data_IF_640207532104
#
_entry.id   IF_640207532104
#
_cell.length_a   1.000
_cell.length_b   1.000
_cell.length_c   1.000
_cell.angle_alpha   90.00
_cell.angle_beta   90.00
_cell.angle_gamma   90.00
#
_symmetry.space_group_name_H-M   'P 1'
#
loop_
_entity.id
_entity.type
_entity.pdbx_description
1 polymer ?
#
# COMPACT_ATOMS: atom_id res chain seq x y z
N UNK A 1 -63.79 -27.21 -46.34
CA UNK A 1 -63.96 -27.64 -45.05
C UNK A 1 -63.82 -26.40 -43.85
N UNK A 2 -65.00 -25.85 -43.02
CA UNK A 2 -64.98 -25.13 -41.86
C UNK A 2 -64.19 -25.20 -40.66
N UNK A 3 -64.36 -23.82 -39.80
CA UNK A 3 -63.88 -24.13 -38.91
C UNK A 3 -62.31 -24.53 -38.15
N UNK A 4 -62.48 -23.98 -36.79
CA UNK A 4 -62.83 -22.51 -36.23
C UNK A 4 -61.37 -22.46 -35.00
N UNK A 5 -61.10 -21.15 -34.65
CA UNK A 5 -60.76 -20.58 -33.68
C UNK A 5 -60.12 -21.58 -32.37
N UNK A 6 -59.06 -20.97 -31.64
CA UNK A 6 -59.21 -20.34 -29.99
C UNK A 6 -57.86 -19.80 -29.76
N UNK A 7 -58.23 -18.32 -29.09
CA UNK A 7 -57.26 -18.15 -28.38
C UNK A 7 -56.38 -18.57 -27.31
N UNK A 8 -54.85 -18.08 -27.04
CA UNK A 8 -54.67 -17.48 -25.83
C UNK A 8 -52.86 -17.12 -25.53
N UNK A 9 -53.47 -15.71 -25.00
CA UNK A 9 -52.36 -14.44 -25.04
C UNK A 9 -51.26 -15.42 -23.76
N UNK A 10 -50.02 -14.89 -24.18
CA UNK A 10 -48.79 -14.43 -23.39
C UNK A 10 -47.87 -13.50 -23.86
N UNK A 11 -47.52 -12.53 -23.36
CA UNK A 11 -47.12 -11.76 -22.18
C UNK A 11 -45.93 -12.09 -22.10
N UNK A 12 -44.65 -11.12 -22.33
CA UNK A 12 -43.62 -11.28 -21.44
C UNK A 12 -43.40 -9.83 -21.87
N UNK A 13 -42.78 -9.19 -20.24
CA UNK A 13 -42.26 -7.93 -20.17
C UNK A 13 -40.99 -7.59 -21.09
N UNK A 14 -40.64 -6.36 -20.94
CA UNK A 14 -39.71 -5.58 -21.92
C UNK A 14 -38.67 -5.27 -20.64
N UNK A 15 -37.71 -6.49 -20.50
CA UNK A 15 -36.47 -5.84 -19.42
C UNK A 15 -35.79 -4.76 -19.47
N UNK A 16 -36.24 -3.60 -19.40
CA UNK A 16 -35.74 -2.39 -20.16
C UNK A 16 -34.38 -1.91 -18.75
N UNK A 17 -33.53 -1.91 -19.76
CA UNK A 17 -31.91 -2.02 -18.81
C UNK A 17 -31.76 -0.65 -18.26
N UNK A 18 -31.54 -0.91 -17.10
CA UNK A 18 -30.28 0.85 -16.69
C UNK A 18 -29.42 -0.39 -15.31
N UNK A 19 -28.76 -0.79 -15.66
CA UNK A 19 -27.14 -0.79 -14.36
C UNK A 19 -26.58 0.30 -13.98
N UNK A 20 -26.78 1.41 -13.34
CA UNK A 20 -25.96 2.30 -12.75
C UNK A 20 -26.06 1.77 -11.69
N UNK A 21 -24.76 0.95 -11.40
CA UNK A 21 -24.43 0.48 -10.26
C UNK A 21 -23.17 1.74 -9.74
N UNK A 22 -24.10 2.88 -8.84
CA UNK A 22 -23.44 3.95 -8.28
C UNK A 22 -22.24 3.49 -6.71
N UNK A 23 -21.35 2.94 -7.42
CA UNK A 23 -20.36 2.43 -6.37
C UNK A 23 -20.12 3.69 -5.72
N UNK A 24 -20.35 4.40 -5.07
CA UNK A 24 -19.54 5.29 -4.52
C UNK A 24 -18.69 4.41 -3.22
N UNK A 25 -17.10 4.57 -3.83
CA UNK A 25 -16.16 4.05 -3.48
C UNK A 25 -16.00 5.49 -2.00
N UNK A 26 -16.19 5.07 -1.21
CA UNK A 26 -15.82 5.87 -0.01
C UNK A 26 -14.19 5.69 0.79
N UNK A 27 -13.66 6.46 0.04
CA UNK A 27 -12.17 6.52 0.37
C UNK A 27 -12.32 7.10 1.91
N UNK A 28 -12.52 5.93 2.65
CA UNK A 28 -12.01 6.49 4.04
C UNK A 28 -10.66 6.83 3.67
N UNK A 29 -10.45 8.09 4.40
CA UNK A 29 -9.07 8.55 5.12
C UNK A 29 -8.82 7.89 6.52
N UNK A 30 -8.61 6.76 6.43
CA UNK A 30 -7.66 6.24 7.65
C UNK A 30 -6.66 6.93 8.31
N UNK A 31 -6.82 8.23 8.52
CA UNK A 31 -6.21 8.62 9.32
C UNK A 31 -6.94 8.49 11.17
N UNK A 32 -6.00 7.41 11.50
CA UNK A 32 -6.50 7.30 12.79
C UNK A 32 -5.44 7.81 13.56
N UNK A 33 -5.77 8.96 13.91
CA UNK A 33 -5.26 10.07 14.89
C UNK A 33 -5.72 9.33 16.13
N UNK A 34 -4.66 8.66 16.79
CA UNK A 34 -4.60 8.19 17.87
C UNK A 34 -3.95 9.28 18.76
N UNK A 35 -4.22 10.35 19.43
CA UNK A 35 -4.23 11.16 20.17
C UNK A 35 -4.40 10.47 21.16
N UNK A 36 -3.34 10.43 22.16
CA UNK A 36 -3.17 9.89 23.65
C UNK A 36 -2.41 8.52 23.88
N UNK A 37 -1.58 8.31 23.18
CA UNK A 37 -0.15 7.76 23.97
C UNK A 37 1.45 7.87 23.59
N UNK A 38 2.20 8.11 24.20
CA UNK A 38 3.74 8.61 24.05
C UNK A 38 3.97 8.79 22.32
N UNK A 39 4.09 9.92 21.96
CA UNK A 39 3.55 10.14 20.50
C UNK A 39 4.77 9.51 19.43
N UNK A 40 4.98 8.25 19.26
CA UNK A 40 5.34 7.46 18.85
C UNK A 40 5.49 7.12 17.15
N UNK A 41 6.11 8.34 16.53
CA UNK A 41 6.36 8.55 15.06
C UNK A 41 7.24 7.32 14.19
N UNK A 42 6.56 6.86 13.60
CA UNK A 42 7.51 5.87 12.46
C UNK A 42 7.21 7.01 10.80
N UNK A 43 8.37 6.81 10.34
CA UNK A 43 9.06 7.57 9.02
C UNK A 43 9.62 6.38 8.14
N UNK A 44 9.35 7.04 6.94
CA UNK A 44 9.80 6.53 5.86
C UNK A 44 10.15 7.70 4.74
N UNK A 45 11.14 7.47 4.35
CA UNK A 45 12.30 8.97 3.44
C UNK A 45 11.90 8.13 2.23
N UNK A 46 11.36 8.62 0.77
CA UNK A 46 11.68 8.55 -0.43
C UNK A 46 12.97 8.00 -1.08
N UNK A 47 12.75 6.77 -1.16
CA UNK A 47 14.39 6.30 -1.88
C UNK A 47 14.87 7.09 -2.67
N UNK A 48 16.10 7.11 -2.58
CA UNK A 48 17.42 7.93 -3.29
C UNK A 48 18.07 7.02 -3.68
N UNK A 49 18.68 7.19 -5.12
CA UNK A 49 20.13 6.70 -6.38
C UNK A 49 21.16 6.85 -5.67
N UNK A 50 21.84 5.55 -5.27
CA UNK A 50 23.28 5.40 -4.49
C UNK A 50 24.60 5.40 -5.67
N UNK A 51 25.82 4.91 -5.13
CA UNK A 51 26.80 4.64 -6.33
C UNK A 51 25.98 3.17 -7.11
N UNK A 52 26.72 3.16 -8.15
CA UNK A 52 27.19 1.58 -9.10
C UNK A 52 25.38 0.56 -8.31
N UNK A 53 24.66 1.72 -9.13
CA UNK A 53 23.59 1.26 -9.59
C UNK A 53 22.47 0.36 -8.01
N UNK A 54 22.50 0.99 -7.17
CA UNK A 54 22.29 1.06 -6.03
C UNK A 54 20.64 1.87 -5.65
N UNK A 55 20.12 1.43 -4.88
CA UNK A 55 18.76 2.62 -4.28
C UNK A 55 19.25 2.15 -2.40
N UNK A 56 19.13 3.65 -1.94
CA UNK A 56 19.14 3.65 -0.72
C UNK A 56 17.61 4.39 0.59
N UNK A 57 17.37 3.23 0.55
CA UNK A 57 15.46 3.60 1.86
C UNK A 57 16.01 4.12 3.12
N UNK A 58 15.30 4.65 3.39
CA UNK A 58 15.67 5.11 5.05
C UNK A 58 14.61 5.38 5.19
N UNK A 59 14.51 4.53 6.55
CA UNK A 59 13.07 4.78 7.79
C UNK A 59 13.47 5.33 9.17
N UNK A 60 12.43 5.20 10.01
CA UNK A 60 12.68 6.08 11.10
C UNK A 60 11.54 5.65 12.29
N UNK A 61 12.07 5.54 13.41
CA UNK A 61 11.45 5.79 14.61
C UNK A 61 12.08 6.99 15.69
N UNK A 62 10.74 8.08 15.71
CA UNK A 62 11.23 8.71 16.59
C UNK A 62 9.81 8.97 17.63
N UNK A 63 10.59 9.86 19.12
CA UNK A 63 9.30 10.34 20.07
C UNK A 63 9.29 9.12 20.78
N UNK A 64 9.41 7.77 20.82
CA UNK A 64 8.88 6.81 21.24
C UNK A 64 9.46 6.64 22.85
N UNK A 65 9.93 7.30 23.51
CA UNK A 65 10.33 7.38 24.86
C UNK A 65 11.38 6.14 24.69
N UNK A 66 11.45 5.46 26.04
CA UNK A 66 12.34 4.25 26.50
C UNK A 66 11.79 2.69 25.76
N UNK A 67 10.62 2.77 25.07
CA UNK A 67 10.32 1.40 24.34
C UNK A 67 11.29 1.15 23.38
N UNK A 68 11.40 -0.28 23.05
CA UNK A 68 11.97 -1.01 21.97
C UNK A 68 11.10 -1.97 21.40
N UNK A 69 11.32 -1.88 19.96
CA UNK A 69 10.76 -2.76 18.74
C UNK A 69 11.88 -2.79 18.02
N UNK A 70 11.20 -4.19 17.31
CA UNK A 70 11.78 -4.70 16.01
C UNK A 70 11.41 -3.79 15.03
N UNK A 71 12.47 -3.22 14.38
CA UNK A 71 11.95 -2.25 12.92
C UNK A 71 12.45 -2.86 12.02
N UNK A 72 11.56 -2.70 10.77
CA UNK A 72 11.95 -3.25 9.58
C UNK A 72 11.86 -2.34 8.50
N UNK A 73 13.32 -2.28 8.08
CA UNK A 73 12.92 -0.90 6.84
C UNK A 73 13.20 -1.89 5.06
N UNK A 74 12.72 -1.60 4.61
CA UNK A 74 12.33 -2.39 3.49
C UNK A 74 12.51 -0.98 1.81
N UNK A 75 13.18 -1.53 1.03
CA UNK A 75 12.71 -0.80 -0.28
C UNK A 75 12.53 -2.02 -1.30
N UNK A 76 11.08 -1.49 -1.71
CA UNK A 76 10.01 -1.77 -2.59
C UNK A 76 10.22 -1.66 -4.11
N UNK A 77 9.97 -2.51 -5.12
CA UNK A 77 9.65 -1.91 -5.75
C UNK A 77 8.11 -2.03 -6.58
N UNK A 78 7.83 -0.82 -7.11
CA UNK A 78 6.28 -1.06 -7.37
C UNK A 78 5.99 -1.78 -8.56
N UNK A 79 4.59 -2.87 -8.46
CA UNK A 79 4.46 -3.40 -9.56
C UNK A 79 2.89 -3.59 -10.01
N UNK A 80 2.68 -2.55 -11.08
CA UNK A 80 1.38 -2.73 -11.67
C UNK A 80 0.27 -3.81 -11.65
N UNK A 81 -0.89 -3.99 -10.84
CA UNK A 81 -1.70 -5.33 -10.64
C UNK A 81 -0.67 -6.78 -10.19
N UNK A 82 0.03 -6.37 -9.98
CA UNK A 82 0.63 -7.74 -8.94
C UNK A 82 1.32 -7.12 -7.34
N UNK A 83 1.64 -7.94 -6.34
CA UNK A 83 2.24 -7.74 -5.18
C UNK A 83 3.49 -6.91 -5.88
N UNK A 84 3.84 -6.18 -4.84
CA UNK A 84 5.04 -5.09 -4.90
C UNK A 84 6.48 -5.87 -4.49
N UNK A 85 7.24 -5.95 -4.93
CA UNK A 85 8.33 -7.11 -5.01
C UNK A 85 9.58 -6.04 -3.36
N UNK A 86 9.81 -6.92 -2.64
CA UNK A 86 11.38 -6.41 -1.41
C UNK A 86 12.42 -6.52 -2.64
N UNK A 87 13.40 -5.32 -2.69
CA UNK A 87 14.25 -5.46 -3.59
C UNK A 87 15.55 -5.29 -2.61
N UNK A 88 15.17 -4.97 -1.05
CA UNK A 88 16.44 -4.75 0.20
C UNK A 88 15.66 -4.76 1.39
N UNK A 89 15.63 -5.38 2.31
CA UNK A 89 15.37 -5.18 4.10
C UNK A 89 16.87 -5.30 4.54
N UNK A 90 16.54 -4.25 5.58
CA UNK A 90 16.90 -4.35 6.88
C UNK A 90 16.05 -4.61 8.25
N UNK A 91 16.42 -5.38 8.72
CA UNK A 91 15.34 -5.45 10.32
C UNK A 91 16.92 -5.33 11.77
N UNK A 92 16.10 -4.85 12.78
CA UNK A 92 16.86 -4.47 13.93
C UNK A 92 16.13 -4.48 15.06
N UNK A 93 16.26 -5.71 15.80
CA UNK A 93 15.56 -6.15 17.30
C UNK A 93 15.90 -5.16 18.04
N UNK A 94 15.25 -4.49 19.30
CA UNK A 94 15.27 -3.83 20.52
C UNK A 94 15.75 -2.21 19.93
N UNK A 95 15.33 -2.30 18.76
CA UNK A 95 15.02 -0.38 18.16
C UNK A 95 14.62 0.67 18.58
N UNK A 96 15.50 1.59 19.55
CA UNK A 96 14.64 2.64 20.15
C UNK A 96 14.22 3.95 19.57
N UNK A 97 14.72 4.95 19.19
CA UNK A 97 15.00 5.58 18.45
C UNK A 97 15.95 6.28 17.20
N UNK A 98 15.52 6.58 16.14
CA UNK A 98 16.82 7.06 15.38
C UNK A 98 16.20 6.33 14.00
N UNK A 99 17.46 6.53 12.72
CA UNK A 99 17.17 6.40 11.65
C UNK A 99 17.72 5.18 11.48
N UNK A 100 17.57 4.37 10.22
CA UNK A 100 17.85 2.83 9.95
C UNK A 100 17.71 2.88 8.24
N UNK A 101 18.89 2.83 7.40
CA UNK A 101 19.18 2.37 6.27
C UNK A 101 19.45 1.02 5.69
N UNK A 102 18.74 0.70 4.50
CA UNK A 102 18.68 -0.20 3.54
C UNK A 102 19.70 0.40 2.06
N UNK A 103 20.21 -0.39 2.05
CA UNK A 103 21.07 -0.24 0.67
C UNK A 103 19.99 -1.71 -0.31
N UNK A 104 20.31 -1.41 -0.89
CA UNK A 104 19.34 -2.47 -2.43
C UNK A 104 20.40 -2.26 -3.62
N UNK A 105 19.95 -3.63 -4.41
CA UNK A 105 20.29 -3.22 -5.74
C UNK A 105 19.04 -2.80 -6.36
N UNK A 106 19.62 -2.06 -7.59
CA UNK A 106 18.26 -1.16 -8.36
C UNK A 106 18.00 -3.13 -9.42
N UNK A 107 16.78 -2.98 -9.66
CA UNK A 107 16.19 -4.13 -10.60
C UNK A 107 15.34 -3.46 -11.89
N UNK A 108 16.21 -2.75 -12.48
CA UNK A 108 15.86 -1.56 -13.46
C UNK A 108 15.14 -0.06 -13.18
N UNK A 109 14.65 0.38 -14.25
CA UNK A 109 13.97 1.47 -14.49
C UNK A 109 12.14 1.23 -13.99
N UNK A 110 12.32 1.49 -12.65
CA UNK A 110 10.86 1.18 -12.15
C UNK A 110 10.45 2.51 -11.32
N UNK A 111 9.61 2.31 -10.54
CA UNK A 111 9.05 3.14 -9.47
C UNK A 111 9.06 2.33 -7.93
N UNK A 112 10.07 2.96 -7.19
CA UNK A 112 10.38 2.29 -5.73
C UNK A 112 9.83 3.28 -4.77
N UNK A 113 9.46 2.67 -3.50
CA UNK A 113 9.46 3.08 -2.05
C UNK A 113 10.06 2.38 -1.13
N UNK A 114 10.21 3.51 0.00
CA UNK A 114 10.63 2.42 1.62
C UNK A 114 9.41 2.68 2.34
N UNK A 115 9.45 1.28 2.95
CA UNK A 115 8.12 0.82 3.93
C UNK A 115 9.08 0.59 5.22
N UNK A 116 8.53 1.64 5.93
CA UNK A 116 8.75 1.11 7.87
C UNK A 116 8.24 0.22 8.24
N UNK A 117 8.27 -0.72 8.62
CA UNK A 117 7.40 -1.78 9.78
C UNK A 117 7.80 -1.80 11.17
N UNK A 118 6.97 -1.77 12.27
CA UNK A 118 7.65 -1.96 13.76
C UNK A 118 6.77 -3.61 14.04
N UNK A 119 7.22 -4.61 14.79
CA UNK A 119 6.97 -5.56 15.84
C UNK A 119 5.57 -4.96 16.20
N UNK A 120 5.19 -3.87 16.52
CA UNK A 120 4.04 -3.50 16.93
C UNK A 120 2.79 -2.99 15.93
N UNK A 121 2.98 -3.63 15.10
CA UNK A 121 2.00 -3.80 13.85
C UNK A 121 2.01 -2.43 12.64
N UNK A 122 2.55 -1.50 13.33
CA UNK A 122 3.11 0.03 12.78
C UNK A 122 3.64 -0.01 11.30
N UNK A 123 2.97 0.55 10.45
CA UNK A 123 3.55 0.83 9.22
C UNK A 123 3.52 2.03 8.56
N UNK A 124 4.74 2.53 7.96
CA UNK A 124 4.53 3.87 6.90
C UNK A 124 5.60 3.23 5.77
N UNK A 125 4.78 4.10 4.69
CA UNK A 125 5.08 3.77 3.37
C UNK A 125 5.77 5.66 3.06
N UNK A 126 6.89 5.70 2.64
CA UNK A 126 6.98 7.12 1.50
C UNK A 126 6.57 7.63 0.24
N UNK A 127 6.39 8.49 0.08
CA UNK A 127 6.54 8.91 -1.79
C UNK A 127 7.17 7.55 -2.74
N UNK A 128 6.90 7.79 -3.27
CA UNK A 128 7.02 6.92 -4.82
C UNK A 128 8.27 7.51 -5.76
N UNK A 129 9.73 6.97 -5.82
CA UNK A 129 9.96 7.72 -6.31
C UNK A 129 10.38 6.77 -7.63
N UNK A 130 10.77 7.44 -9.20
CA UNK A 130 11.01 6.49 -9.99
C UNK A 130 12.93 6.75 -10.22
N UNK A 131 13.42 6.15 -10.11
CA UNK A 131 14.54 5.66 -10.38
C UNK A 131 15.20 4.21 -11.30
N UNK A 132 16.67 4.27 -11.05
CA UNK A 132 17.45 3.32 -12.32
C UNK A 132 16.69 2.98 -13.51
#
# INVERSE_FOLDING_TARGET
>A
MFMRRISRVLGTCAVAGSLTVSGLAVASPAVADQAGVLACSLGANPPTAGANGTIVGVGSRLDCGSSRVTLTVRVQKKRTLQSDVTVGSRTHALFGNGNMSVIAGCDGNATYFTETLSSTGNKVKSAERRLC
#
